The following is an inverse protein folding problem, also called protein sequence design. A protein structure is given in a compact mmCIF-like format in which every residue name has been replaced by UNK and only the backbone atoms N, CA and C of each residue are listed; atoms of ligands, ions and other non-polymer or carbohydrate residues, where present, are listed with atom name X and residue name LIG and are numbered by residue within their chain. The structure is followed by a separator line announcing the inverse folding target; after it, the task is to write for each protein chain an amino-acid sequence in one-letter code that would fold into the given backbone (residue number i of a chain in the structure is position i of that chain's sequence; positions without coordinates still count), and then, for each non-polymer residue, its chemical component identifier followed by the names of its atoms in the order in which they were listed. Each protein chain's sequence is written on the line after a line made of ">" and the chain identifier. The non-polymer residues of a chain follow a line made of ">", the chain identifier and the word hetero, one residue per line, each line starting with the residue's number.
data_IF_921615429102
#
_entry.id   IF_921615429102
#
_cell.length_a   1.000
_cell.length_b   1.000
_cell.length_c   1.000
_cell.angle_alpha   90.00
_cell.angle_beta   90.00
_cell.angle_gamma   90.00
#
_symmetry.space_group_name_H-M   'P 1'
#
loop_
_entity.id
_entity.type
_entity.pdbx_description
1 polymer ?
#
# COMPACT_ATOMS: atom_id res chain seq x y z
N UNK A 1 -3.96 -5.14 26.01
CA UNK A 1 -3.70 -4.95 24.95
C UNK A 1 -2.55 -4.90 24.28
N UNK A 2 -1.53 -5.50 23.53
CA UNK A 2 -0.14 -5.23 23.09
C UNK A 2 -0.35 -4.09 22.49
N UNK A 3 0.47 -2.99 22.48
CA UNK A 3 0.35 -1.36 22.08
C UNK A 3 1.01 -1.67 20.84
N UNK A 4 0.31 -1.12 19.88
CA UNK A 4 1.20 -1.26 18.45
C UNK A 4 1.72 0.24 18.17
N UNK A 5 3.26 -0.30 17.79
CA UNK A 5 3.91 0.88 17.59
C UNK A 5 4.07 0.47 15.87
N UNK A 6 4.22 2.36 15.29
CA UNK A 6 5.01 1.94 13.92
C UNK A 6 6.53 2.40 13.44
N UNK A 7 7.15 2.10 12.96
CA UNK A 7 8.48 2.14 12.69
C UNK A 7 8.76 2.40 11.19
N UNK A 8 9.67 2.47 10.99
CA UNK A 8 10.70 2.14 9.55
C UNK A 8 11.15 1.35 9.54
N UNK A 9 10.93 0.78 8.59
CA UNK A 9 11.98 -0.42 8.68
C UNK A 9 11.92 -1.60 7.25
N UNK A 10 12.87 -1.83 6.52
CA UNK A 10 12.60 -2.15 4.97
C UNK A 10 12.52 -3.25 5.32
N UNK A 11 13.59 -4.23 6.14
CA UNK A 11 14.16 -5.34 6.39
C UNK A 11 12.27 -6.36 7.16
N UNK A 12 11.66 -5.84 8.04
CA UNK A 12 10.81 -5.89 8.04
C UNK A 12 9.41 -5.98 7.79
N UNK A 13 9.59 -4.77 6.18
CA UNK A 13 8.80 -4.67 5.30
C UNK A 13 8.26 -5.63 4.28
N UNK A 14 9.65 -6.27 3.92
CA UNK A 14 9.94 -7.07 3.17
C UNK A 14 9.49 -8.55 3.71
N UNK A 15 9.83 -8.70 4.81
CA UNK A 15 9.33 -10.27 5.84
C UNK A 15 7.59 -10.26 5.57
N UNK A 16 6.87 -9.17 6.16
CA UNK A 16 5.20 -9.48 5.91
C UNK A 16 4.89 -9.01 4.35
N UNK A 17 5.28 -8.22 3.43
CA UNK A 17 5.33 -8.28 2.09
C UNK A 17 5.39 -9.77 1.22
N UNK A 18 6.05 -10.49 1.61
CA UNK A 18 6.87 -12.18 1.15
C UNK A 18 5.85 -13.03 1.95
N UNK A 19 5.41 -13.06 3.30
CA UNK A 19 4.65 -13.43 3.66
C UNK A 19 2.57 -13.52 2.87
N UNK A 20 2.68 -12.06 2.60
CA UNK A 20 1.45 -11.81 1.96
C UNK A 20 1.27 -12.35 1.02
N UNK A 21 2.26 -12.49 -0.33
CA UNK A 21 2.27 -13.09 -1.19
C UNK A 21 2.63 -14.69 -1.24
N UNK A 22 2.84 -14.60 -0.63
CA UNK A 22 3.01 -16.81 0.03
C UNK A 22 1.50 -17.40 0.09
N UNK A 23 0.97 -16.26 1.21
CA UNK A 23 -0.86 -16.46 1.37
C UNK A 23 -1.47 -16.64 0.45
N UNK A 24 -1.10 -15.32 -0.99
CA UNK A 24 -2.46 -14.98 -2.01
C UNK A 24 -2.22 -16.25 -2.54
N UNK A 25 -0.31 -17.02 -2.88
CA UNK A 25 -0.44 -18.35 -3.95
C UNK A 25 -1.34 -19.33 -2.66
N UNK A 26 -0.79 -19.76 -1.79
CA UNK A 26 -1.78 -20.41 -1.13
C UNK A 26 -3.80 -20.86 -1.11
N UNK A 27 -3.81 -19.78 -1.29
CA UNK A 27 -4.91 -19.68 -1.18
C UNK A 27 -5.85 -19.46 -2.93
N UNK A 28 -4.60 -19.58 -3.78
CA UNK A 28 -5.38 -19.65 -5.12
C UNK A 28 -6.12 -18.61 -5.93
N UNK A 29 -5.58 -17.20 -5.33
CA UNK A 29 -4.91 -16.17 -5.73
C UNK A 29 -3.86 -15.89 -6.43
N UNK A 30 -3.98 -15.55 -8.03
CA UNK A 30 -3.08 -15.78 -9.24
C UNK A 30 -2.27 -13.97 -8.66
N UNK A 31 -1.35 -14.32 -7.92
CA UNK A 31 -0.60 -12.39 -7.72
C UNK A 31 0.08 -11.87 -9.16
N UNK A 32 -0.16 -10.64 -9.07
CA UNK A 32 0.89 -10.07 -10.50
C UNK A 32 2.36 -9.53 -9.95
N UNK A 33 3.06 -9.66 -11.03
CA UNK A 33 4.25 -9.11 -10.60
C UNK A 33 4.77 -8.58 -9.03
N UNK A 34 4.06 -7.86 -8.77
CA UNK A 34 4.37 -6.83 -7.48
C UNK A 34 3.52 -7.74 -6.41
N UNK A 35 3.16 -8.50 -6.16
CA UNK A 35 2.97 -9.47 -4.80
C UNK A 35 3.64 -10.99 -5.44
N UNK A 36 3.98 -11.39 -6.29
CA UNK A 36 4.75 -12.38 -7.04
C UNK A 36 5.72 -12.93 -5.23
N UNK A 37 5.72 -14.05 -4.64
CA UNK A 37 6.80 -14.02 -3.36
C UNK A 37 7.96 -14.20 -3.96
N UNK A 38 8.12 -14.58 -5.29
CA UNK A 38 9.68 -14.67 -5.56
C UNK A 38 10.08 -12.92 -6.24
N UNK A 39 9.35 -12.12 -5.83
CA UNK A 39 9.59 -10.42 -6.21
C UNK A 39 9.70 -10.10 -5.09
N UNK A 40 9.07 -10.71 -3.98
CA UNK A 40 9.15 -9.94 -2.63
C UNK A 40 10.88 -10.00 -1.84
N UNK A 41 11.81 -9.45 -2.39
CA UNK A 41 13.04 -9.68 -1.93
C UNK A 41 13.67 -8.27 -2.34
N UNK A 42 14.80 -8.29 -1.37
CA UNK A 42 15.42 -6.87 -2.07
C UNK A 42 15.97 -6.33 -3.26
N UNK A 43 16.35 -7.04 -4.31
CA UNK A 43 16.72 -6.78 -5.45
C UNK A 43 15.42 -6.43 -6.35
N UNK A 44 14.23 -7.09 -6.20
CA UNK A 44 13.04 -6.52 -6.77
C UNK A 44 12.54 -4.97 -6.39
N UNK A 45 12.59 -5.22 -5.05
CA UNK A 45 11.77 -3.80 -4.29
C UNK A 45 12.37 -3.10 -4.13
N UNK A 46 13.85 -2.74 -3.90
CA UNK A 46 14.48 -1.34 -4.58
C UNK A 46 15.42 -0.97 -5.56
N UNK A 47 14.19 -1.45 -6.71
CA UNK A 47 14.56 -1.18 -7.58
C UNK A 47 12.92 -0.09 -7.97
N UNK A 48 12.25 0.09 -7.07
CA UNK A 48 11.31 0.19 -7.06
C UNK A 48 10.70 1.65 -6.13
N UNK A 49 11.36 1.21 -4.74
CA UNK A 49 11.51 2.38 -3.39
C UNK A 49 13.23 2.51 -2.72
N UNK A 50 13.10 3.23 -2.13
CA UNK A 50 13.97 3.73 -0.96
C UNK A 50 13.57 2.63 -0.01
N UNK A 51 15.03 2.10 1.20
CA UNK A 51 14.96 1.51 2.38
C UNK A 51 13.86 2.47 3.58
N UNK A 52 13.81 3.51 3.20
CA UNK A 52 12.79 4.71 4.37
C UNK A 52 11.98 5.18 4.54
N UNK A 53 11.05 4.59 2.95
CA UNK A 53 9.71 4.40 2.35
C UNK A 53 9.06 3.54 3.38
N UNK A 54 9.66 3.07 3.65
CA UNK A 54 8.89 1.18 4.36
C UNK A 54 8.51 1.64 5.82
N UNK A 55 7.01 1.51 6.44
CA UNK A 55 6.15 1.46 7.22
C UNK A 55 6.03 0.24 8.14
N UNK A 56 6.46 0.09 9.09
CA UNK A 56 5.59 -1.24 9.85
C UNK A 56 4.86 -1.27 11.04
N UNK A 57 3.54 -1.85 11.50
CA UNK A 57 3.48 -1.95 12.62
C UNK A 57 3.92 -3.01 13.31
N UNK A 58 4.28 -3.00 14.70
CA UNK A 58 4.72 -4.10 15.59
C UNK A 58 3.46 -4.25 16.62
N UNK A 59 3.46 -5.59 16.98
CA UNK A 59 2.68 -6.25 18.28
C UNK A 59 3.51 -6.47 19.01
N UNK A 60 4.33 -5.54 19.79
CA UNK A 60 5.63 -6.20 20.52
C UNK A 60 6.48 -5.70 19.66
N UNK A 61 7.07 -6.68 19.27
CA UNK A 61 8.15 -7.02 18.71
C UNK A 61 7.72 -7.68 17.00
N UNK A 62 6.44 -7.90 16.76
CA UNK A 62 6.00 -9.06 16.15
C UNK A 62 5.40 -7.93 14.49
N UNK A 63 6.19 -8.26 13.64
CA UNK A 63 5.53 -7.43 12.34
C UNK A 63 4.02 -7.37 12.17
N UNK A 64 3.09 -7.08 11.87
CA UNK A 64 1.41 -7.27 12.13
C UNK A 64 1.20 -7.05 10.61
N UNK A 65 1.44 -5.36 9.90
CA UNK A 65 1.18 -4.92 8.95
C UNK A 65 2.38 -3.95 8.26
N UNK A 66 2.69 -3.93 7.08
CA UNK A 66 3.45 -3.07 6.38
C UNK A 66 3.23 -1.95 4.65
N UNK A 67 3.56 -1.41 4.95
CA UNK A 67 3.21 -0.25 3.60
C UNK A 67 4.66 0.61 3.13
N UNK A 68 4.57 0.96 1.48
CA UNK A 68 5.05 1.79 1.66
C UNK A 68 4.67 3.68 1.30
N UNK A 69 5.54 4.82 1.60
CA UNK A 69 4.68 5.94 1.96
C UNK A 69 5.79 6.37 0.28
N UNK A 70 6.06 6.95 -0.52
CA UNK A 70 6.25 7.53 -1.61
C UNK A 70 5.72 9.22 -1.91
N UNK A 71 6.81 9.65 -2.43
CA UNK A 71 6.55 11.79 -2.29
C UNK A 71 6.51 11.74 -4.01
N UNK A 72 6.76 10.99 -4.76
CA UNK A 72 6.59 10.72 -6.06
C UNK A 72 6.23 9.77 -6.10
N UNK A 73 5.15 9.86 -7.89
CA UNK A 73 4.74 8.82 -8.38
C UNK A 73 6.09 8.22 -9.44
N UNK A 74 6.27 7.26 -9.17
CA UNK A 74 7.54 6.37 -10.31
C UNK A 74 6.94 5.75 -12.03
N UNK A 75 5.91 5.61 -11.44
CA UNK A 75 5.46 5.01 -12.79
C UNK A 75 4.38 5.46 -13.85
N UNK A 76 4.35 7.32 -13.27
CA UNK A 76 3.26 7.92 -14.02
C UNK A 76 2.00 7.47 -14.48
N UNK A 77 1.38 6.81 -13.61
CA UNK A 77 0.32 5.94 -13.57
C UNK A 77 -1.32 6.59 -13.43
N UNK A 78 -0.39 8.00 -12.29
CA UNK A 78 -1.72 8.77 -12.50
C UNK A 78 -1.77 9.43 -13.19
N UNK A 79 -1.08 9.87 -14.33
CA UNK A 79 -1.41 10.67 -15.89
C UNK A 79 -2.85 10.73 -16.00
N UNK A 80 -3.63 9.19 -16.16
CA UNK A 80 -4.91 9.36 -16.50
C UNK A 80 -6.22 9.97 -15.78
N UNK A 81 -5.71 10.08 -14.57
CA UNK A 81 -6.25 11.56 -13.21
C UNK A 81 -6.13 12.61 -13.83
N UNK A 82 -4.67 12.74 -13.51
CA UNK A 82 -4.58 14.60 -13.28
C UNK A 82 -4.04 15.37 -14.75
N UNK A 83 -4.06 14.19 -15.63
CA UNK A 83 -3.66 15.16 -17.45
C UNK A 83 -1.83 15.54 -17.19
N UNK A 84 -1.66 16.67 -18.06
CA UNK A 84 -0.94 17.04 -18.22
C UNK A 84 -0.04 18.35 -16.67
N UNK A 85 -1.53 17.45 -15.60
CA UNK A 85 -0.55 19.15 -14.45
C UNK A 85 -0.78 18.12 -13.60
N UNK A 86 0.38 17.02 -13.20
CA UNK A 86 0.40 16.40 -11.94
C UNK A 86 0.24 16.83 -10.54
N UNK A 87 -0.90 16.67 -9.68
CA UNK A 87 -0.65 17.24 -8.58
C UNK A 87 0.10 16.13 -7.06
N UNK A 88 0.56 17.45 -6.79
CA UNK A 88 1.33 16.48 -5.12
C UNK A 88 0.51 16.05 -4.54
N UNK A 89 1.41 14.84 -4.05
CA UNK A 89 0.52 13.83 -3.30
C UNK A 89 1.46 12.82 -2.67
N UNK A 90 0.94 12.36 -1.18
CA UNK A 90 1.90 11.18 -0.94
C UNK A 90 1.18 9.97 -1.15
N UNK A 91 2.19 8.88 -1.51
CA UNK A 91 1.48 7.95 -1.90
C UNK A 91 1.59 6.61 -1.57
N UNK A 92 0.88 5.75 -1.18
CA UNK A 92 0.49 4.68 -0.48
C UNK A 92 0.55 3.36 -1.40
N UNK A 93 1.84 2.67 -0.92
CA UNK A 93 2.08 1.51 -1.74
C UNK A 93 2.41 0.11 -1.30
N UNK A 94 1.92 -1.21 -1.73
CA UNK A 94 1.95 -2.44 -0.97
C UNK A 94 1.71 -2.29 0.67
N UNK A 95 0.41 -1.74 0.86
CA UNK A 95 -0.37 -2.01 2.16
C UNK A 95 -0.79 -3.79 2.38
N UNK A 96 0.10 -4.29 3.47
CA UNK A 96 -0.44 -5.38 3.56
C UNK A 96 -0.43 -6.02 5.41
N UNK A 97 -1.14 -7.04 5.90
CA UNK A 97 -1.16 -7.72 6.94
C UNK A 97 -1.02 -8.91 6.99
N UNK A 98 0.19 -9.17 7.97
CA UNK A 98 0.04 -11.12 8.31
C UNK A 98 -0.97 -11.52 8.93
N UNK A 99 -1.24 -12.90 8.46
CA UNK A 99 -2.84 -13.42 8.80
C UNK A 99 -2.90 -13.11 9.75
N UNK A 100 -2.15 -13.98 11.13
CA UNK A 100 -2.38 -13.37 12.43
C UNK A 100 -3.02 -12.53 12.98
N UNK A 101 -2.66 -11.34 11.99
CA UNK A 101 -3.74 -10.03 12.26
C UNK A 101 -4.53 -9.66 11.72
N UNK A 102 -4.88 -10.44 11.01
CA UNK A 102 -6.44 -9.89 9.55
C UNK A 102 -7.43 -9.96 10.51
N UNK A 103 -8.27 -9.39 10.11
CA UNK A 103 -9.61 -8.73 10.73
C UNK A 103 -9.92 -8.06 12.45
N UNK A 104 -8.23 -7.54 12.24
CA UNK A 104 -7.78 -6.55 13.81
C UNK A 104 -7.62 -5.39 13.35
N UNK A 105 -8.10 -4.23 12.46
CA UNK A 105 -8.30 -3.60 11.99
C UNK A 105 -6.81 -2.65 11.37
N UNK A 106 -5.91 -3.52 11.28
CA UNK A 106 -4.73 -2.72 10.74
C UNK A 106 -4.31 -1.95 9.98
N UNK A 107 -5.53 -2.14 8.66
CA UNK A 107 -5.35 -1.14 7.30
C UNK A 107 -5.56 -0.05 7.87
N UNK A 108 -6.55 0.24 8.75
CA UNK A 108 -7.02 1.30 9.32
C UNK A 108 -6.00 1.94 10.20
N UNK A 109 -5.19 1.49 10.83
CA UNK A 109 -4.21 1.95 11.86
C UNK A 109 -2.89 2.84 10.98
N UNK A 110 -2.90 1.94 9.92
CA UNK A 110 -1.68 2.11 8.42
C UNK A 110 -2.13 3.10 7.78
N UNK A 111 -3.15 3.45 7.67
CA UNK A 111 -3.96 4.60 6.71
C UNK A 111 -3.96 6.07 7.56
N UNK A 112 -4.18 5.78 8.87
CA UNK A 112 -4.00 7.37 9.57
C UNK A 112 -3.17 7.19 10.16
N UNK A 113 -2.07 6.67 10.10
CA UNK A 113 -0.85 6.80 10.25
C UNK A 113 0.23 7.75 9.02
N UNK A 114 -0.57 7.15 7.65
CA UNK A 114 0.04 7.63 6.58
C UNK A 114 -0.52 8.92 6.25
N UNK A 115 -2.01 9.29 6.67
CA UNK A 115 -2.81 10.77 6.52
C UNK A 115 -2.02 11.55 7.09
N UNK A 116 -1.23 10.82 8.61
CA UNK A 116 -0.38 11.81 9.87
C UNK A 116 0.75 12.25 8.94
N UNK A 117 1.32 11.25 8.32
CA UNK A 117 2.67 11.93 7.85
C UNK A 117 2.86 12.64 6.62
N UNK A 118 1.47 12.33 5.71
CA UNK A 118 0.98 13.31 4.59
C UNK A 118 1.07 14.81 4.96
N UNK A 119 0.14 14.91 6.55
CA UNK A 119 -0.20 16.04 7.08
C UNK A 119 1.36 16.57 7.83
N UNK A 120 2.02 15.96 8.01
CA UNK A 120 3.61 16.29 8.56
C UNK A 120 4.40 16.88 7.45
N UNK A 121 4.65 16.09 6.30
CA UNK A 121 4.88 16.58 5.07
C UNK A 121 4.77 17.86 4.25
N UNK A 122 3.72 18.17 4.76
CA UNK A 122 3.21 19.52 3.83
C UNK A 122 2.28 18.54 2.64
N UNK A 123 1.46 17.79 2.58
CA UNK A 123 0.68 17.26 1.68
C UNK A 123 -0.44 17.69 1.37
N UNK A 124 -1.50 17.64 0.79
CA UNK A 124 -3.09 17.73 0.96
C UNK A 124 -4.01 16.40 0.26
N UNK A 125 -3.23 15.68 0.17
CA UNK A 125 -3.34 14.10 -1.13
C UNK A 125 -2.93 13.28 -0.76
N UNK A 126 -3.45 11.76 -0.41
CA UNK A 126 -3.15 11.06 -0.05
C UNK A 126 -3.60 10.05 -1.38
N UNK A 127 -3.41 9.48 -1.38
CA UNK A 127 -3.52 8.69 -2.82
C UNK A 127 -2.84 7.19 -2.65
N UNK A 128 -3.39 6.45 -3.65
CA UNK A 128 -2.87 4.79 -3.87
C UNK A 128 -4.26 4.03 -4.85
N UNK A 129 -3.35 3.49 -5.99
CA UNK A 129 -4.01 2.26 -6.46
C UNK A 129 -3.74 0.76 -6.26
N UNK A 130 -5.07 0.49 -6.92
CA UNK A 130 -5.10 -0.96 -6.51
C UNK A 130 -5.78 -1.92 -8.14
N UNK A 131 -5.52 -3.29 -7.73
CA UNK A 131 -6.46 -3.73 -8.85
C UNK A 131 -8.04 -3.53 -8.54
N UNK A 132 -9.04 -3.18 -9.40
CA UNK A 132 -10.24 -2.69 -9.64
C UNK A 132 -10.78 -3.72 -9.65
N UNK A 133 -10.84 -4.98 -10.09
CA UNK A 133 -11.55 -6.44 -10.10
C UNK A 133 -11.81 -6.88 -8.38
N UNK A 134 -11.09 -6.43 -7.76
CA UNK A 134 -10.64 -7.02 -6.32
C UNK A 134 -11.99 -5.74 -5.47
N UNK A 135 -13.02 -6.54 -5.61
CA UNK A 135 -13.72 -5.19 -4.88
C UNK A 135 -13.72 -5.25 -3.37
N UNK A 136 -13.40 -6.63 -3.06
CA UNK A 136 -13.56 -6.23 -1.21
C UNK A 136 -12.10 -5.33 -0.80
N UNK A 137 -11.38 -5.61 -1.72
CA UNK A 137 -10.34 -4.84 -1.81
C UNK A 137 -10.59 -2.80 -1.97
N UNK A 138 -11.26 -2.91 -2.67
CA UNK A 138 -11.89 -1.42 -3.36
C UNK A 138 -12.89 -1.13 -2.00
N UNK A 139 -13.71 -1.84 -1.34
CA UNK A 139 -15.00 -1.42 -0.26
C UNK A 139 -13.78 -1.39 0.77
N UNK A 140 -13.10 -1.99 0.70
CA UNK A 140 -12.08 -1.90 2.16
C UNK A 140 -11.33 -0.14 2.18
N UNK A 141 -11.02 0.03 1.08
CA UNK A 141 -10.59 1.67 1.16
C UNK A 141 -11.10 2.73 1.11
N UNK A 142 -13.05 2.63 -0.17
CA UNK A 142 -13.93 3.04 0.58
C UNK A 142 -14.39 3.28 1.60
N UNK A 143 -14.30 2.65 2.23
CA UNK A 143 -14.63 2.65 3.89
C UNK A 143 -13.84 3.20 4.74
N UNK A 144 -12.44 3.14 4.29
CA UNK A 144 -11.28 3.94 5.04
C UNK A 144 -11.42 5.68 4.28
N UNK A 145 -12.10 6.01 3.80
CA UNK A 145 -12.76 7.65 3.36
C UNK A 145 -11.83 7.86 1.97
N UNK A 146 -11.01 6.69 1.49
CA UNK A 146 -10.65 7.07 -0.39
C UNK A 146 -11.82 7.28 -0.99
N UNK A 147 -11.34 7.96 -1.38
CA UNK A 147 -12.82 8.28 -2.75
C UNK A 147 -12.21 7.74 -4.00
N UNK A 148 -12.85 7.17 -5.17
CA UNK A 148 -12.46 6.88 -6.22
C UNK A 148 -12.19 8.06 -7.53
N UNK A 149 -11.11 8.18 -7.90
CA UNK A 149 -10.90 9.32 -8.99
C UNK A 149 -10.93 9.21 -10.12
N UNK A 150 -10.83 7.56 -10.18
CA UNK A 150 -10.99 6.75 -12.42
C UNK A 150 -10.51 5.08 -12.25
N UNK A 151 -10.44 4.68 -12.96
CA UNK A 151 -9.84 3.71 -13.88
C UNK A 151 -9.13 3.47 -15.22
N UNK A 152 -8.15 2.92 -15.05
CA UNK A 152 -7.83 2.11 -16.34
C UNK A 152 -7.03 1.00 -16.47
N UNK A 153 -7.58 0.67 -17.99
CA UNK A 153 -6.94 -0.84 -18.10
C UNK A 153 -5.90 -0.57 -18.66
N UNK A 154 -5.19 -1.87 -18.27
CA UNK A 154 -4.30 -2.05 -19.75
C UNK A 154 -2.92 -3.20 -19.14
N UNK A 155 -2.01 -3.98 -19.94
CA UNK A 155 -1.75 -5.41 -19.65
C UNK A 155 -2.71 -6.77 -19.16
N UNK A 156 -3.73 -6.57 -19.72
CA UNK A 156 -4.53 -7.94 -19.02
C UNK A 156 -5.94 -7.36 -17.45
N UNK A 157 -5.34 -5.81 -16.93
CA UNK A 157 -5.91 -5.89 -15.66
C UNK A 157 -6.25 -4.30 -15.59
N UNK A 158 -7.03 -4.11 -14.57
CA UNK A 158 -8.01 -2.94 -14.56
C UNK A 158 -7.42 -2.37 -13.14
N UNK A 159 -7.18 -0.61 -13.38
CA UNK A 159 -6.41 -0.16 -11.83
C UNK A 159 -7.46 0.86 -11.68
N UNK A 160 -7.86 0.76 -10.19
CA UNK A 160 -8.46 1.89 -9.89
C UNK A 160 -8.00 2.72 -9.00
N UNK A 161 -7.88 3.70 -9.13
CA UNK A 161 -7.33 4.91 -8.72
C UNK A 161 -8.08 5.64 -6.86
N UNK A 162 -7.18 6.18 -6.17
CA UNK A 162 -8.03 6.30 -4.49
C UNK A 162 -7.32 7.67 -4.74
N UNK A 163 -8.03 8.33 -3.69
CA UNK A 163 -7.53 9.91 -3.03
C UNK A 163 -8.38 10.10 -1.54
N UNK A 164 -7.15 10.66 -0.67
CA UNK A 164 -7.88 11.26 0.45
C UNK A 164 -7.94 12.52 -0.22
N UNK A 165 -8.41 13.93 0.40
CA UNK A 165 -8.22 14.93 0.71
C UNK A 165 -8.07 15.26 1.99
N UNK A 166 -6.57 15.63 2.43
CA UNK A 166 -6.48 15.52 3.97
C UNK A 166 -6.83 17.65 4.33
#
# INVERSE_FOLDING_TARGET
>A
MSKVKIIQSFEKGIVVMHNAGLWMEKSGLKPNKWWKPENMNRNFILKHTEPDEFYVALVGDKPAASMVLQETERNQSWKSVDGDKPKRALYLHWLCVQRDFAGKGFPKVMVEFAKGEAKKRGFSLLRLDTNANEEKLCSLYEGLGFRLMGNEEGDGHKTAFYQIRL
#
